data_IF_036567759263
#
_entry.id   IF_036567759263
#
_cell.length_a   1.000
_cell.length_b   1.000
_cell.length_c   1.000
_cell.angle_alpha   90.00
_cell.angle_beta   90.00
_cell.angle_gamma   90.00
#
_symmetry.space_group_name_H-M   'P 1'
#
loop_
_entity.id
_entity.type
_entity.pdbx_description
1 polymer ?
#
# COMPACT_ATOMS: atom_id res chain seq x y z
N UNK A 1 -40.60 -23.58 28.96
CA UNK A 1 -40.66 -22.33 27.40
C UNK A 1 -39.82 -21.29 27.25
N UNK A 2 -40.27 -20.51 28.14
CA UNK A 2 -39.30 -18.80 28.74
C UNK A 2 -37.47 -18.88 28.28
N UNK A 3 -37.40 -19.76 28.93
CA UNK A 3 -35.68 -20.18 28.75
C UNK A 3 -35.60 -20.58 27.72
N UNK A 4 -35.89 -21.84 27.09
CA UNK A 4 -35.08 -21.62 25.89
C UNK A 4 -35.43 -21.17 24.64
N UNK A 5 -36.45 -20.02 25.17
CA UNK A 5 -36.55 -19.06 23.93
C UNK A 5 -34.97 -17.69 24.02
N UNK A 6 -34.78 -17.62 25.81
CA UNK A 6 -34.26 -16.48 25.64
C UNK A 6 -32.45 -17.60 25.02
N UNK A 7 -32.36 -18.90 25.33
CA UNK A 7 -30.86 -19.24 25.01
C UNK A 7 -31.13 -19.15 23.34
N UNK A 8 -32.25 -19.23 22.80
CA UNK A 8 -32.03 -19.33 21.19
C UNK A 8 -31.87 -17.76 20.54
N UNK A 9 -32.56 -16.81 21.99
CA UNK A 9 -32.18 -15.87 21.01
C UNK A 9 -30.79 -15.29 21.05
N UNK A 10 -30.00 -15.77 22.31
CA UNK A 10 -28.98 -15.67 22.67
C UNK A 10 -27.79 -15.85 21.71
N UNK A 11 -28.08 -17.07 20.98
CA UNK A 11 -27.40 -18.05 20.15
C UNK A 11 -27.37 -17.11 18.72
N UNK A 12 -28.42 -16.95 18.37
CA UNK A 12 -28.80 -16.02 17.03
C UNK A 12 -27.89 -14.66 16.91
N UNK A 13 -28.02 -13.81 17.98
CA UNK A 13 -27.16 -12.66 18.24
C UNK A 13 -25.58 -13.40 18.28
N UNK A 14 -25.08 -14.02 18.66
CA UNK A 14 -23.24 -14.25 18.57
C UNK A 14 -23.35 -15.04 17.47
N UNK A 15 -23.88 -15.65 16.56
CA UNK A 15 -23.91 -16.04 15.31
C UNK A 15 -24.01 -14.95 14.19
N UNK A 16 -24.59 -13.61 14.48
CA UNK A 16 -24.72 -12.57 13.60
C UNK A 16 -23.81 -11.72 14.12
N UNK A 17 -23.11 -11.41 15.45
CA UNK A 17 -21.92 -10.58 15.45
C UNK A 17 -20.79 -11.64 15.20
N UNK A 18 -20.23 -12.89 15.20
CA UNK A 18 -19.17 -13.96 14.89
C UNK A 18 -19.12 -13.16 12.86
N UNK A 19 -20.33 -13.54 12.61
CA UNK A 19 -20.16 -13.56 11.10
C UNK A 19 -19.99 -12.21 10.23
N UNK A 20 -20.83 -11.16 10.98
CA UNK A 20 -20.47 -9.81 10.56
C UNK A 20 -18.86 -9.73 11.15
N UNK A 21 -18.11 -10.01 12.25
CA UNK A 21 -16.96 -9.40 12.48
C UNK A 21 -15.71 -10.54 11.39
N UNK A 22 -16.30 -11.91 11.28
CA UNK A 22 -15.41 -12.37 10.37
C UNK A 22 -15.35 -11.72 9.19
N UNK A 23 -16.45 -11.63 8.27
CA UNK A 23 -16.28 -10.82 7.20
C UNK A 23 -15.64 -9.52 7.17
N UNK A 24 -15.93 -8.81 7.87
CA UNK A 24 -15.22 -7.27 8.48
C UNK A 24 -14.06 -7.39 8.45
N UNK A 25 -13.09 -8.72 9.40
CA UNK A 25 -11.62 -9.15 9.43
C UNK A 25 -11.25 -9.19 8.11
N UNK A 26 -11.77 -9.82 7.00
CA UNK A 26 -11.23 -9.94 5.68
C UNK A 26 -10.93 -8.71 4.80
N UNK A 27 -11.90 -7.89 5.05
CA UNK A 27 -11.92 -6.19 4.45
C UNK A 27 -11.06 -5.63 4.74
N UNK A 28 -10.68 -5.63 6.14
CA UNK A 28 -10.08 -4.78 7.04
C UNK A 28 -7.99 -5.43 6.97
N UNK A 29 -8.23 -6.40 7.11
CA UNK A 29 -6.97 -7.06 6.68
C UNK A 29 -6.19 -7.27 5.63
N UNK A 30 -6.82 -7.33 4.29
CA UNK A 30 -5.72 -7.35 3.13
C UNK A 30 -6.90 -7.77 1.91
N UNK A 31 -8.27 -7.19 1.77
CA UNK A 31 -9.32 -7.65 0.80
C UNK A 31 -8.80 -6.54 -0.27
N UNK A 32 -7.73 -6.02 -0.63
CA UNK A 32 -7.36 -5.61 -1.56
C UNK A 32 -6.83 -3.70 -1.63
N UNK A 33 -5.48 -3.93 -1.00
CA UNK A 33 -5.18 -2.75 -1.06
C UNK A 33 -4.27 -3.20 -2.83
N UNK A 34 -5.31 -2.06 -3.91
CA UNK A 34 -4.28 -2.07 -5.45
C UNK A 34 -3.04 -1.90 -4.82
N UNK A 35 -2.26 -2.51 -5.24
CA UNK A 35 -1.06 -2.17 -5.37
C UNK A 35 -0.79 -0.76 -6.23
N UNK A 36 -0.46 0.59 -5.32
CA UNK A 36 -0.70 1.82 -6.08
C UNK A 36 -0.12 1.68 -7.60
N UNK A 37 -0.20 2.20 -8.59
CA UNK A 37 0.24 1.93 -10.00
C UNK A 37 1.17 2.38 -10.11
N UNK A 38 1.74 3.77 -8.83
CA UNK A 38 2.39 5.06 -8.37
C UNK A 38 3.62 4.55 -7.21
N UNK A 39 3.74 3.15 -7.10
CA UNK A 39 3.98 3.34 -6.00
C UNK A 39 5.40 3.26 -6.11
N UNK A 40 6.00 2.60 -7.33
CA UNK A 40 7.43 2.18 -7.86
C UNK A 40 8.03 3.84 -8.72
N UNK A 41 7.15 5.00 -8.37
CA UNK A 41 7.89 6.03 -9.13
C UNK A 41 7.64 7.26 -8.19
N UNK A 42 6.26 6.85 -6.84
CA UNK A 42 6.17 7.90 -6.19
C UNK A 42 7.42 8.00 -4.82
N UNK A 43 7.80 6.78 -4.51
CA UNK A 43 8.40 6.83 -3.47
C UNK A 43 10.41 6.66 -3.86
N UNK A 44 10.43 6.35 -4.94
CA UNK A 44 11.89 6.73 -5.89
C UNK A 44 12.62 7.74 -5.49
N UNK A 45 14.14 7.45 -4.65
CA UNK A 45 14.37 8.07 -4.21
C UNK A 45 16.00 8.65 -5.58
N UNK A 46 15.82 8.34 -6.72
CA UNK A 46 16.66 8.56 -7.50
C UNK A 46 16.24 7.44 -9.20
N UNK A 47 16.37 8.25 -9.80
CA UNK A 47 16.40 7.55 -11.20
C UNK A 47 17.53 8.12 -12.61
N UNK A 48 18.76 7.72 -12.64
CA UNK A 48 19.11 8.54 -13.79
C UNK A 48 19.63 7.14 -15.01
N UNK A 49 19.11 7.54 -16.31
CA UNK A 49 19.05 6.91 -17.06
C UNK A 49 20.27 6.98 -18.23
N UNK A 50 21.21 8.23 -17.83
CA UNK A 50 22.10 8.45 -18.50
C UNK A 50 21.85 8.41 -19.88
N UNK A 51 20.92 8.93 -20.87
CA UNK A 51 20.54 8.81 -21.81
C UNK A 51 20.98 10.24 -22.52
N UNK A 52 21.75 11.25 -21.30
CA UNK A 52 22.21 12.66 -22.22
C UNK A 52 23.62 11.92 -23.03
N UNK A 53 23.86 11.13 -23.14
CA UNK A 53 25.20 11.04 -24.07
C UNK A 53 26.45 12.05 -23.72
N UNK A 54 26.64 12.74 -23.12
CA UNK A 54 27.42 13.58 -23.23
C UNK A 54 27.19 14.72 -21.70
N UNK A 55 28.36 14.98 -21.09
CA UNK A 55 28.32 16.44 -19.98
C UNK A 55 28.60 16.31 -18.62
N UNK A 56 28.57 17.25 -17.83
CA UNK A 56 28.78 16.64 -16.22
C UNK A 56 27.76 16.58 -15.63
N UNK A 57 26.62 16.48 -16.02
CA UNK A 57 25.20 16.51 -15.52
C UNK A 57 24.61 15.03 -15.81
N UNK A 58 23.97 14.30 -14.67
CA UNK A 58 23.30 13.22 -14.56
C UNK A 58 22.16 13.26 -14.08
N UNK A 59 20.80 13.60 -14.79
CA UNK A 59 19.45 14.51 -14.72
C UNK A 59 19.16 13.30 -13.75
N UNK A 60 18.23 13.27 -12.77
CA UNK A 60 17.12 12.69 -11.63
C UNK A 60 15.73 12.38 -12.24
N UNK A 61 15.26 11.71 -13.24
CA UNK A 61 14.01 11.61 -13.85
C UNK A 61 12.59 11.32 -13.18
N UNK A 62 13.74 11.12 -11.40
CA UNK A 62 12.73 10.49 -9.85
C UNK A 62 11.91 11.88 -9.81
N UNK A 63 10.67 12.15 -9.13
CA UNK A 63 10.24 13.51 -8.62
C UNK A 63 11.52 13.53 -7.42
N UNK A 64 12.36 13.48 -7.24
CA UNK A 64 13.16 13.51 -5.89
C UNK A 64 14.01 14.40 -6.59
N UNK A 65 14.50 14.54 -8.16
CA UNK A 65 15.22 15.62 -8.73
C UNK A 65 16.48 15.43 -8.00
N UNK A 66 17.31 14.44 -7.98
CA UNK A 66 18.40 14.63 -6.95
C UNK A 66 19.23 14.36 -8.51
N UNK A 67 19.81 15.68 -9.22
CA UNK A 67 20.75 15.37 -9.99
C UNK A 67 22.09 15.44 -9.39
N UNK A 68 22.67 14.48 -10.03
CA UNK A 68 24.17 14.14 -10.15
C UNK A 68 25.08 15.01 -10.44
N UNK A 69 26.48 15.83 -10.29
CA UNK A 69 26.99 16.47 -11.14
C UNK A 69 28.57 16.27 -11.15
N UNK A 70 29.37 15.48 -11.61
CA UNK A 70 30.63 15.20 -12.00
C UNK A 70 31.43 16.67 -11.29
N UNK A 71 32.38 16.31 -10.87
CA UNK A 71 33.13 18.03 -10.73
C UNK A 71 34.79 17.06 -10.62
N UNK A 72 34.64 16.05 -10.80
CA UNK A 72 35.99 15.52 -11.13
C UNK A 72 36.87 16.14 -12.63
N UNK A 73 38.04 17.10 -12.08
CA UNK A 73 39.50 17.68 -12.68
C UNK A 73 39.88 16.61 -13.00
N UNK A 74 40.01 16.85 -14.21
CA UNK A 74 41.04 15.78 -15.17
C UNK A 74 42.97 16.43 -14.89
#
# INVERSE_FOLDING_TARGET
>A
MRNKKIVIIASVIILLISVGGIFAINGFFGGGATIPKDTMTNDLVGYWTFDEGSGQTAFDSSVSKNNGVWSGTS
#
